data_IF_080814672296
#
_entry.id   IF_080814672296
#
_cell.length_a   1.000
_cell.length_b   1.000
_cell.length_c   1.000
_cell.angle_alpha   90.00
_cell.angle_beta   90.00
_cell.angle_gamma   90.00
#
_symmetry.space_group_name_H-M   'P 1'
#
loop_
_entity.id
_entity.type
_entity.pdbx_description
1 polymer ?
#
# COMPACT_ATOMS: atom_id res chain seq x y z
N UNK A 1 -0.66 -20.39 -32.14
CA UNK A 1 0.28 -18.89 -32.09
C UNK A 1 0.53 -18.37 -30.86
N UNK A 2 -0.21 -18.20 -29.85
CA UNK A 2 -0.15 -18.19 -28.63
C UNK A 2 1.11 -18.82 -27.89
N UNK A 3 0.78 -20.36 -28.20
CA UNK A 3 2.34 -21.04 -27.53
C UNK A 3 3.15 -20.89 -27.75
N UNK A 4 3.84 -20.48 -28.93
CA UNK A 4 4.80 -20.30 -29.55
C UNK A 4 5.94 -18.90 -29.63
N UNK A 5 4.82 -18.38 -28.96
CA UNK A 5 5.45 -16.59 -28.65
C UNK A 5 6.05 -16.79 -26.57
N UNK A 6 4.83 -17.67 -26.27
CA UNK A 6 5.05 -17.52 -24.56
C UNK A 6 6.47 -18.75 -24.37
N UNK A 7 6.50 -20.05 -25.79
CA UNK A 7 7.94 -20.80 -25.26
C UNK A 7 9.11 -19.63 -26.28
N UNK A 8 9.24 -19.14 -26.66
CA UNK A 8 10.37 -17.98 -27.42
C UNK A 8 10.93 -17.24 -25.98
N UNK A 9 9.63 -16.36 -25.50
CA UNK A 9 9.81 -15.68 -24.45
C UNK A 9 10.46 -16.09 -23.34
N UNK A 10 10.17 -17.55 -22.80
CA UNK A 10 10.51 -18.19 -21.39
C UNK A 10 12.59 -18.26 -21.71
N UNK A 11 12.64 -18.85 -23.27
CA UNK A 11 13.56 -19.17 -23.56
C UNK A 11 14.98 -18.08 -23.82
N UNK A 12 14.32 -16.84 -23.37
CA UNK A 12 15.25 -15.66 -23.56
C UNK A 12 15.34 -15.32 -22.16
N UNK A 13 14.50 -15.56 -21.34
CA UNK A 13 14.07 -14.44 -19.65
C UNK A 13 14.00 -15.69 -19.30
N UNK A 14 15.10 -16.72 -18.43
CA UNK A 14 14.86 -17.83 -17.37
C UNK A 14 14.42 -17.58 -16.30
N UNK A 15 14.54 -16.08 -15.91
CA UNK A 15 14.01 -15.91 -14.39
C UNK A 15 12.99 -15.47 -14.22
N UNK A 16 12.04 -15.35 -15.49
CA UNK A 16 10.92 -14.93 -15.28
C UNK A 16 9.63 -16.47 -15.04
N UNK A 17 10.59 -17.69 -15.46
CA UNK A 17 10.36 -19.17 -14.74
C UNK A 17 10.01 -19.05 -13.19
N UNK A 18 11.48 -19.07 -12.65
CA UNK A 18 12.04 -19.04 -11.38
C UNK A 18 10.80 -18.05 -10.39
N UNK A 19 10.51 -16.81 -11.03
CA UNK A 19 9.30 -15.96 -10.69
C UNK A 19 7.95 -16.55 -10.57
N UNK A 20 7.46 -16.86 -11.54
CA UNK A 20 6.19 -17.56 -11.85
C UNK A 20 6.34 -18.74 -10.91
N UNK A 21 7.04 -19.46 -10.88
CA UNK A 21 7.23 -20.79 -10.01
C UNK A 21 6.99 -20.36 -8.78
N UNK A 22 7.69 -19.46 -7.93
CA UNK A 22 7.48 -18.94 -6.78
C UNK A 22 6.51 -18.16 -6.31
N UNK A 23 5.37 -17.38 -7.20
CA UNK A 23 4.13 -17.14 -7.10
C UNK A 23 2.80 -18.07 -7.22
N UNK A 24 3.50 -19.08 -8.37
CA UNK A 24 2.23 -20.24 -8.00
C UNK A 24 2.35 -21.19 -6.55
N UNK A 25 3.92 -20.88 -6.21
CA UNK A 25 3.66 -21.53 -4.44
C UNK A 25 3.18 -20.78 -3.45
N UNK A 26 3.67 -19.61 -3.58
CA UNK A 26 2.87 -18.75 -2.87
C UNK A 26 1.17 -18.64 -2.67
N UNK A 27 0.63 -19.22 -3.89
CA UNK A 27 -0.91 -19.71 -3.66
C UNK A 27 -1.12 -20.74 -3.27
N UNK A 28 -0.21 -21.58 -3.17
CA UNK A 28 -0.58 -23.35 -2.68
C UNK A 28 -0.67 -23.56 -1.27
N UNK A 29 -0.25 -21.83 -0.88
CA UNK A 29 -0.04 -22.28 0.92
C UNK A 29 -0.62 -21.27 2.09
N UNK A 30 -1.44 -20.76 0.94
CA UNK A 30 -3.03 -19.67 1.26
C UNK A 30 -2.24 -19.30 2.69
N UNK A 31 -1.12 -18.28 3.31
CA UNK A 31 -1.19 -17.59 4.25
C UNK A 31 -1.78 -16.46 4.15
N UNK A 32 -3.35 -16.49 4.87
CA UNK A 32 -3.70 -15.22 4.94
C UNK A 32 -3.07 -13.96 5.26
N UNK A 33 -3.23 -12.90 4.03
CA UNK A 33 -2.62 -11.87 4.48
C UNK A 33 -3.43 -10.89 5.40
N UNK A 34 -3.09 -10.13 6.10
CA UNK A 34 -3.50 -8.81 7.17
C UNK A 34 -3.09 -7.47 6.08
N UNK A 35 -3.78 -6.94 5.85
CA UNK A 35 -3.73 -5.82 4.83
C UNK A 35 -4.14 -4.48 5.48
N UNK A 36 -3.53 -3.39 6.15
CA UNK A 36 -4.45 -2.44 6.75
C UNK A 36 -4.21 -0.77 6.10
N UNK A 37 -4.73 -0.07 5.68
CA UNK A 37 -4.64 1.27 5.56
C UNK A 37 -4.84 2.18 6.98
N UNK A 38 -3.89 2.20 7.91
CA UNK A 38 -4.07 3.63 8.47
C UNK A 38 -3.87 5.01 7.67
N UNK A 39 -4.84 5.76 8.25
CA UNK A 39 -5.06 6.98 7.51
C UNK A 39 -5.68 8.23 8.52
N UNK A 40 -5.10 10.00 8.25
CA UNK A 40 -5.82 10.50 9.25
C UNK A 40 -7.08 11.67 8.06
N UNK A 41 -8.00 11.97 9.01
CA UNK A 41 -8.97 12.22 8.28
C UNK A 41 -10.29 11.48 7.96
N UNK A 42 -11.43 11.67 8.04
CA UNK A 42 -12.39 11.24 7.30
C UNK A 42 -12.57 11.24 6.30
N UNK A 43 -13.33 10.48 5.68
CA UNK A 43 -13.75 10.48 3.71
C UNK A 43 -14.73 11.00 3.78
N UNK A 44 -14.97 12.08 3.33
CA UNK A 44 -16.35 12.86 3.02
C UNK A 44 -16.72 12.53 1.66
N UNK A 45 -16.79 12.57 0.78
CA UNK A 45 -16.48 12.45 -0.88
C UNK A 45 -16.85 11.00 -1.00
N UNK A 46 -19.00 10.70 -1.10
CA UNK A 46 -19.31 9.94 -1.53
C UNK A 46 -18.80 8.63 -2.63
N UNK A 47 -18.09 9.94 -3.98
CA UNK A 47 -17.35 8.69 -4.99
C UNK A 47 -16.61 8.21 -4.52
N UNK A 48 -15.33 8.82 -4.12
CA UNK A 48 -14.07 8.04 -3.39
C UNK A 48 -14.49 7.37 -2.52
N UNK A 49 -15.77 7.04 -1.54
CA UNK A 49 -15.96 6.20 -0.66
C UNK A 49 -16.33 5.20 -1.35
N UNK A 50 -17.37 5.26 -2.44
CA UNK A 50 -17.34 4.18 -3.03
C UNK A 50 -16.67 3.51 -3.79
N UNK A 51 -16.09 4.24 -4.89
CA UNK A 51 -14.51 3.75 -5.53
C UNK A 51 -13.63 2.52 -4.56
N UNK A 52 -13.55 3.23 -3.23
CA UNK A 52 -12.85 2.70 -1.98
C UNK A 52 -13.09 1.22 -2.05
N UNK A 53 -14.39 1.09 -1.39
CA UNK A 53 -15.43 -0.07 -1.04
C UNK A 53 -15.59 -0.69 -2.21
N UNK A 54 -15.31 -0.61 -3.59
CA UNK A 54 -15.43 -1.86 -4.63
C UNK A 54 -14.09 -2.32 -4.28
N UNK A 55 -12.56 -1.83 -4.40
CA UNK A 55 -11.48 -2.43 -4.30
C UNK A 55 -11.54 -3.10 -2.68
N UNK A 56 -11.79 -2.72 -1.81
CA UNK A 56 -11.87 -2.96 -0.29
C UNK A 56 -12.76 -4.69 -0.82
N UNK A 57 -13.94 -4.74 -1.14
CA UNK A 57 -14.34 -5.79 -1.17
C UNK A 57 -13.66 -6.71 -2.09
N UNK A 58 -12.68 -6.30 -3.39
CA UNK A 58 -12.32 -7.51 -3.83
C UNK A 58 -11.07 -7.85 -3.44
N UNK A 59 -10.62 -6.91 -2.58
CA UNK A 59 -9.50 -7.59 -1.74
C UNK A 59 -9.68 -8.44 -0.49
N UNK A 60 -10.82 -8.44 0.36
CA UNK A 60 -11.31 -9.49 0.99
C UNK A 60 -11.23 -11.45 0.40
N UNK A 61 -10.58 -11.24 -0.85
CA UNK A 61 -10.60 -12.76 -1.35
C UNK A 61 -9.05 -12.77 -1.28
N UNK A 62 -8.11 -12.07 -1.12
CA UNK A 62 -7.11 -12.17 -0.48
C UNK A 62 -6.59 -12.63 1.03
N UNK A 63 -7.39 -11.95 2.02
CA UNK A 63 -6.99 -12.50 3.29
C UNK A 63 -7.61 -11.08 3.83
N UNK A 64 -7.48 -10.87 5.24
CA UNK A 64 -8.19 -9.39 5.56
C UNK A 64 -7.73 -7.99 5.47
N UNK A 65 -8.83 -7.60 4.75
CA UNK A 65 -8.27 -6.02 4.87
C UNK A 65 -9.00 -5.13 5.29
N UNK A 66 -8.80 -4.00 6.12
CA UNK A 66 -9.21 -3.03 6.79
C UNK A 66 -8.57 -1.65 6.65
N UNK A 67 -10.01 -0.86 6.83
CA UNK A 67 -9.02 0.92 6.73
C UNK A 67 -9.25 1.13 8.05
N UNK A 68 -8.47 1.73 8.55
CA UNK A 68 -8.21 2.72 9.89
C UNK A 68 -8.06 4.20 9.67
N UNK A 69 -8.74 5.04 9.91
CA UNK A 69 -9.17 6.50 9.94
C UNK A 69 -8.68 6.74 11.65
N UNK A 70 -7.86 7.77 11.72
CA UNK A 70 -7.43 8.67 12.93
C UNK A 70 -7.98 9.76 12.49
N UNK A 71 -8.49 10.39 13.85
CA UNK A 71 -8.87 11.95 13.42
C UNK A 71 -7.64 12.72 13.27
N UNK A 72 -8.23 13.71 12.20
CA UNK A 72 -6.93 14.60 11.62
C UNK A 72 -7.25 16.24 12.23
N UNK A 73 -6.23 16.79 12.88
CA UNK A 73 -6.34 18.29 13.48
C UNK A 73 -6.87 19.36 12.86
N UNK A 74 -7.25 20.06 13.26
CA UNK A 74 -7.79 21.20 12.28
C UNK A 74 -6.46 21.85 12.30
N UNK A 75 -6.06 21.99 11.31
CA UNK A 75 -4.58 22.97 10.15
C UNK A 75 -6.19 24.29 9.57
N UNK A 76 -5.86 25.23 10.13
CA UNK A 76 -6.46 26.57 10.22
C UNK A 76 -5.63 27.19 8.38
N UNK A 77 -5.94 27.57 7.91
CA UNK A 77 -5.77 28.74 6.66
C UNK A 77 -4.13 28.79 7.01
N UNK A 78 -3.75 29.12 8.31
CA UNK A 78 -2.26 29.69 7.96
C UNK A 78 -1.90 29.38 9.67
N UNK A 79 -0.87 28.85 9.68
CA UNK A 79 -0.06 27.94 10.85
C UNK A 79 0.92 28.79 10.93
N UNK A 80 1.69 28.91 12.08
CA UNK A 80 3.39 28.94 12.43
C UNK A 80 3.99 27.59 12.22
N UNK A 81 5.21 27.36 11.73
CA UNK A 81 6.18 26.06 11.60
C UNK A 81 5.95 25.31 12.72
N UNK A 82 5.77 26.01 14.03
CA UNK A 82 5.81 25.45 15.41
C UNK A 82 4.24 24.64 15.42
N UNK A 83 3.28 25.63 15.07
CA UNK A 83 2.02 24.92 14.96
C UNK A 83 1.45 23.39 14.39
N UNK A 84 2.21 23.91 13.01
CA UNK A 84 2.42 22.58 11.80
C UNK A 84 2.97 21.39 12.31
N UNK A 85 4.47 21.35 13.42
CA UNK A 85 4.57 20.41 13.61
C UNK A 85 3.47 19.82 14.65
N UNK A 86 3.38 20.54 15.71
CA UNK A 86 2.13 20.27 17.07
C UNK A 86 1.35 19.45 16.23
N UNK A 87 0.55 19.43 14.99
CA UNK A 87 -0.33 19.10 14.27
C UNK A 87 -0.04 18.03 13.86
N UNK A 88 1.08 17.62 13.37
CA UNK A 88 1.99 16.46 12.46
C UNK A 88 2.42 15.77 13.60
N UNK A 89 2.80 15.70 15.06
CA UNK A 89 3.00 14.83 15.81
C UNK A 89 1.58 14.60 16.54
N UNK A 90 0.95 14.96 16.39
CA UNK A 90 -0.48 14.60 17.47
C UNK A 90 -0.93 13.83 16.15
N UNK A 91 -0.82 14.03 14.93
CA UNK A 91 -1.57 12.92 14.39
C UNK A 91 -0.76 11.65 13.80
N UNK A 92 0.62 12.08 14.12
CA UNK A 92 1.35 10.99 14.19
C UNK A 92 2.01 9.70 15.21
N UNK A 93 0.77 10.58 16.74
CA UNK A 93 0.76 9.33 17.79
C UNK A 93 -0.57 9.12 17.71
N UNK A 94 -1.16 9.34 16.39
CA UNK A 94 -2.82 8.42 16.52
C UNK A 94 -2.13 7.35 15.61
N UNK A 95 -1.40 7.76 14.65
CA UNK A 95 -1.30 6.71 13.56
C UNK A 95 -0.53 5.48 14.26
N UNK A 96 0.42 5.57 15.26
CA UNK A 96 1.50 4.96 15.80
C UNK A 96 0.91 3.98 16.59
N UNK A 97 -0.60 4.57 17.53
CA UNK A 97 -1.36 3.97 18.13
C UNK A 97 -1.76 2.73 17.52
N UNK A 98 -1.91 2.77 16.24
CA UNK A 98 -3.17 2.10 15.80
C UNK A 98 -1.82 0.59 14.77
N UNK A 99 -0.48 1.00 14.70
CA UNK A 99 0.51 0.00 14.37
C UNK A 99 1.05 -1.32 15.47
N UNK A 100 1.72 -2.15 15.27
CA UNK A 100 1.62 -3.32 15.95
C UNK A 100 3.49 -3.06 15.82
N UNK A 101 4.08 -3.76 16.67
CA UNK A 101 5.40 -3.97 16.64
C UNK A 101 6.05 -4.77 15.57
N UNK A 102 5.44 -5.93 15.31
CA UNK A 102 5.64 -7.29 14.02
C UNK A 102 4.82 -7.28 12.57
N UNK A 103 3.97 -5.77 12.67
CA UNK A 103 3.57 -4.77 11.67
C UNK A 103 4.92 -4.58 10.05
N UNK A 104 4.77 -4.57 9.13
CA UNK A 104 5.67 -4.45 8.01
C UNK A 104 5.04 -3.27 7.12
N UNK A 105 6.03 -2.05 8.37
CA UNK A 105 5.07 -0.72 7.49
C UNK A 105 5.67 -0.30 6.72
N UNK A 106 4.76 0.16 5.34
CA UNK A 106 4.82 1.19 4.32
C UNK A 106 3.85 2.82 4.60
N UNK A 107 4.94 3.67 5.00
CA UNK A 107 4.66 5.11 4.69
C UNK A 107 4.42 4.88 3.09
N UNK A 108 3.56 6.20 3.18
CA UNK A 108 3.47 7.06 2.18
C UNK A 108 4.31 8.50 2.13
N UNK A 109 5.21 8.55 1.10
CA UNK A 109 6.11 9.77 1.45
C UNK A 109 6.66 10.22 0.02
N UNK A 110 6.19 11.60 -0.53
CA UNK A 110 6.64 12.21 -1.85
C UNK A 110 7.77 11.73 -2.06
N UNK A 111 8.98 11.63 -1.38
CA UNK A 111 10.43 11.48 -1.17
C UNK A 111 11.15 10.11 -0.72
N UNK A 112 9.71 8.77 -0.68
CA UNK A 112 10.16 7.87 -0.99
C UNK A 112 10.54 7.52 -2.12
N UNK A 113 10.66 6.05 -2.30
CA UNK A 113 11.33 5.66 -3.79
C UNK A 113 9.68 5.04 -4.08
N UNK A 114 10.17 5.58 -5.64
CA UNK A 114 9.07 4.90 -6.32
C UNK A 114 9.13 3.36 -6.88
N UNK A 115 7.87 3.01 -7.30
CA UNK A 115 7.44 1.29 -7.46
C UNK A 115 7.24 1.45 -8.83
N UNK A 116 7.13 0.28 -9.80
CA UNK A 116 6.82 -0.56 -10.49
C UNK A 116 5.14 -0.87 -9.96
N UNK A 117 4.24 -1.02 -10.48
CA UNK A 117 2.95 -1.99 -9.98
C UNK A 117 3.53 -3.78 -10.07
N UNK A 118 4.53 -3.96 -10.33
CA UNK A 118 5.33 -5.17 -10.32
C UNK A 118 6.20 -5.48 -9.24
N UNK A 119 7.00 -4.02 -8.92
CA UNK A 119 7.51 -4.24 -7.88
C UNK A 119 7.36 -4.16 -6.53
N UNK A 120 5.70 -3.50 -6.42
CA UNK A 120 5.15 -3.71 -5.61
C UNK A 120 4.76 -5.18 -5.22
N UNK A 121 4.15 -5.65 -6.29
CA UNK A 121 3.73 -6.93 -6.04
C UNK A 121 4.81 -7.78 -5.63
N UNK A 122 6.08 -7.81 -6.33
CA UNK A 122 7.16 -8.58 -5.70
C UNK A 122 7.74 -8.31 -4.19
N UNK A 123 7.40 -7.27 -3.86
CA UNK A 123 7.99 -7.00 -2.32
C UNK A 123 6.97 -7.71 -1.53
N UNK A 124 5.68 -7.39 -1.78
CA UNK A 124 4.42 -8.35 -0.80
C UNK A 124 4.41 -9.21 -1.08
N UNK A 125 4.77 -10.01 -2.12
CA UNK A 125 4.87 -11.64 -1.88
C UNK A 125 6.06 -12.13 -1.26
N UNK A 126 7.27 -10.88 -1.76
CA UNK A 126 8.13 -11.49 -0.60
C UNK A 126 8.05 -11.49 0.70
N UNK A 127 7.61 -10.60 1.21
CA UNK A 127 7.72 -10.26 2.72
C UNK A 127 6.57 -11.72 3.31
N UNK A 128 5.65 -12.38 2.65
CA UNK A 128 4.72 -13.46 2.61
C UNK A 128 5.55 -14.58 2.83
N UNK A 129 6.47 -14.93 1.70
CA UNK A 129 7.27 -15.68 1.91
C UNK A 129 8.43 -16.04 3.01
N UNK A 130 8.73 -14.54 3.51
CA UNK A 130 9.68 -14.36 4.73
C UNK A 130 8.70 -14.64 5.92
N UNK A 131 7.50 -14.83 6.12
CA UNK A 131 6.74 -15.12 7.08
C UNK A 131 6.16 -13.56 7.29
N UNK A 132 6.06 -13.01 7.07
CA UNK A 132 5.21 -11.16 7.47
C UNK A 132 4.00 -11.52 6.67
N UNK A 133 3.03 -11.70 7.24
CA UNK A 133 1.62 -11.58 6.94
C UNK A 133 0.70 -10.40 7.21
N UNK A 134 1.45 -9.40 7.92
CA UNK A 134 0.85 -8.41 8.74
C UNK A 134 1.13 -7.26 7.93
N UNK A 135 0.66 -6.91 7.37
CA UNK A 135 1.19 -5.11 6.34
C UNK A 135 -0.06 -4.30 6.40
N UNK A 136 1.14 -2.84 6.69
CA UNK A 136 0.17 -1.92 7.26
C UNK A 136 1.17 -0.54 6.14
N UNK A 137 -0.18 -0.15 5.46
CA UNK A 137 -0.09 1.33 4.67
C UNK A 137 -0.21 2.11 5.71
N UNK A 138 1.01 3.61 5.21
CA UNK A 138 0.07 4.84 6.12
C UNK A 138 -0.07 6.01 5.42
N UNK A 139 -0.91 6.77 5.49
CA UNK A 139 -0.96 7.75 4.81
C UNK A 139 -1.69 8.93 5.70
N UNK A 140 -0.27 9.87 5.49
CA UNK A 140 -0.82 11.66 6.47
C UNK A 140 -1.65 11.99 5.85
N UNK A 141 -1.84 13.48 6.93
CA UNK A 141 -3.13 14.49 7.16
C UNK A 141 -2.41 15.27 6.09
N UNK A 142 -2.48 16.53 5.47
CA UNK A 142 -2.49 17.60 4.76
C UNK A 142 -1.05 18.10 4.98
N UNK A 143 -0.43 17.83 6.67
CA UNK A 143 1.27 18.59 6.70
C UNK A 143 2.01 17.40 6.07
N UNK A 144 1.04 15.89 5.87
CA UNK A 144 1.98 15.02 5.50
C UNK A 144 2.37 13.86 6.99
N UNK A 145 3.67 13.18 7.42
CA UNK A 145 3.94 12.24 7.89
C UNK A 145 5.04 12.93 9.22
N UNK A 146 4.79 13.11 10.55
CA UNK A 146 5.55 13.28 11.76
C UNK A 146 7.10 11.86 11.29
N UNK A 147 8.30 12.90 11.64
CA UNK A 147 8.86 12.06 11.65
C UNK A 147 9.17 11.13 12.60
N UNK A 148 8.71 10.84 13.39
CA UNK A 148 8.55 9.40 14.38
C UNK A 148 7.79 8.32 13.65
N UNK A 149 6.81 8.88 12.56
CA UNK A 149 6.42 7.64 11.60
C UNK A 149 6.85 7.21 10.89
N UNK A 150 7.95 8.07 9.74
CA UNK A 150 8.36 7.56 8.79
C UNK A 150 9.65 6.91 9.50
N UNK A 151 10.19 7.10 10.62
CA UNK A 151 11.34 6.49 11.42
C UNK A 151 10.38 5.06 11.90
N UNK A 152 9.22 4.76 12.06
CA UNK A 152 8.68 3.31 12.14
C UNK A 152 8.39 2.47 11.10
N UNK A 153 8.63 3.43 10.13
CA UNK A 153 8.02 2.34 8.75
C UNK A 153 9.39 1.86 8.47
N UNK A 154 9.03 0.62 7.60
CA UNK A 154 10.35 -0.23 7.17
C UNK A 154 10.46 0.40 5.66
N UNK A 155 9.85 0.72 4.93
CA UNK A 155 9.83 1.56 4.10
C UNK A 155 9.28 2.54 3.70
N UNK A 156 10.00 3.58 2.84
CA UNK A 156 8.96 4.87 2.20
C UNK A 156 8.63 4.33 1.04
N UNK A 157 7.42 4.93 0.64
CA UNK A 157 6.85 4.26 -0.67
C UNK A 157 6.55 5.77 -1.16
N UNK A 158 6.88 6.01 -2.57
CA UNK A 158 5.96 7.57 -3.39
C UNK A 158 5.44 6.79 -4.83
N UNK A 159 4.01 7.68 -4.87
CA UNK A 159 3.93 7.39 -6.26
C UNK A 159 3.81 8.44 -7.24
N UNK A 160 4.99 9.01 -7.10
CA UNK A 160 5.34 9.86 -7.86
C UNK A 160 5.25 11.49 -7.19
N UNK A 161 5.88 12.48 -8.11
CA UNK A 161 6.42 13.55 -8.16
C UNK A 161 5.11 14.52 -7.67
N UNK A 162 3.85 14.27 -8.19
CA UNK A 162 2.46 15.22 -7.89
C UNK A 162 2.15 14.93 -6.69
N UNK A 163 1.46 16.29 -5.90
CA UNK A 163 1.06 15.97 -4.85
C UNK A 163 -0.39 15.64 -4.80
N UNK A 164 -1.11 14.34 -3.97
CA UNK A 164 -1.87 13.99 -4.55
C UNK A 164 -2.73 14.08 -3.41
N UNK A 165 -4.46 14.90 -3.23
CA UNK A 165 -4.88 15.05 -2.14
C UNK A 165 -4.87 13.57 -1.28
N UNK A 166 -4.96 13.62 0.01
CA UNK A 166 -4.58 12.30 0.78
C UNK A 166 -6.01 11.33 0.65
N UNK A 167 -7.09 11.79 0.56
CA UNK A 167 -8.31 11.44 0.01
C UNK A 167 -8.61 10.70 -0.98
N UNK A 168 -7.76 11.08 -1.99
CA UNK A 168 -7.82 10.28 -3.65
C UNK A 168 -6.48 9.60 -3.17
N UNK A 169 -5.32 9.91 -2.87
CA UNK A 169 -4.27 9.13 -2.21
C UNK A 169 -5.17 7.63 -1.48
N UNK A 170 -6.00 7.62 -0.72
CA UNK A 170 -6.85 6.45 -0.38
C UNK A 170 -7.12 5.10 -1.32
N UNK A 171 -7.97 5.76 -2.37
CA UNK A 171 -8.88 5.33 -3.22
C UNK A 171 -7.07 4.95 -4.18
N UNK A 172 -6.60 5.34 -4.72
CA UNK A 172 -5.25 4.93 -5.66
C UNK A 172 -4.36 3.95 -5.33
N UNK A 173 -4.38 3.91 -3.78
CA UNK A 173 -3.30 3.10 -3.03
C UNK A 173 -4.27 1.54 -2.65
N UNK A 174 -5.05 1.67 -2.54
CA UNK A 174 -6.46 0.57 -2.42
C UNK A 174 -6.50 -0.13 -3.88
N UNK A 175 -6.64 0.60 -4.84
CA UNK A 175 -6.48 0.11 -6.49
C UNK A 175 -5.33 -0.56 -6.44
N UNK A 176 -3.75 -0.07 -6.14
CA UNK A 176 -2.57 -0.70 -6.36
C UNK A 176 -2.46 -2.02 -5.45
N UNK A 177 -2.73 -1.78 -4.42
CA UNK A 177 -3.00 -3.12 -3.32
C UNK A 177 -3.35 -3.89 -4.31
N UNK A 178 -4.70 -4.06 -4.83
CA UNK A 178 -5.59 -4.78 -5.65
C UNK A 178 -4.99 -5.30 -7.08
N UNK A 179 -4.18 -4.32 -7.71
CA UNK A 179 -3.31 -4.98 -8.44
C UNK A 179 -2.11 -5.65 -8.28
N UNK A 180 -1.53 -5.46 -6.92
CA UNK A 180 -0.40 -6.11 -6.84
C UNK A 180 -0.63 -7.90 -6.45
N UNK A 181 -2.03 -7.56 -5.98
CA UNK A 181 -2.54 -9.20 -5.71
C UNK A 181 -2.69 -9.57 -6.68
N UNK A 182 -3.36 -9.15 -7.94
CA UNK A 182 -4.07 -9.77 -9.42
C UNK A 182 -2.86 -10.09 -9.94
N UNK A 183 -1.54 -9.33 -9.63
CA UNK A 183 -0.33 -9.52 -10.78
C UNK A 183 0.22 -10.72 -10.10
N UNK A 184 0.42 -10.92 -8.66
CA UNK A 184 0.57 -12.21 -7.86
C UNK A 184 0.14 -13.42 -8.46
N UNK A 185 -1.86 -13.06 -8.70
CA UNK A 185 -2.41 -14.49 -9.19
C UNK A 185 -1.84 -14.77 -10.75
N UNK A 186 -1.17 -13.62 -11.22
CA UNK A 186 -0.77 -13.81 -12.91
C UNK A 186 -2.49 -13.36 -13.62
N UNK A 187 -3.10 -12.61 -13.07
CA UNK A 187 -4.33 -12.15 -13.72
C UNK A 187 -3.99 -11.01 -14.87
N UNK A 188 -5.42 -11.56 -15.50
CA UNK A 188 -4.42 -10.62 -17.16
C UNK A 188 -5.34 -8.66 -17.01
N UNK A 189 -5.44 -8.66 -15.57
CA UNK A 189 -6.00 -7.58 -15.07
C UNK A 189 -5.08 -6.37 -14.76
N UNK A 190 -3.66 -6.62 -15.16
CA UNK A 190 -2.79 -6.05 -15.34
C UNK A 190 -2.28 -6.14 -16.93
N UNK A 191 -2.37 -4.47 -17.48
CA UNK A 191 -2.36 -4.44 -18.75
C UNK A 191 -0.95 -3.47 -18.92
#
# INVERSE_FOLDING_TARGET
MENVFKSQLLTSYPHLLTKQKKYKDFYKTRAEMNIKIVCVGKLKEKYLKAGIDEYAKRLQKFGKFEIVEVPDEKAPEQLSQAQMDQVMEKEGERILSKIKDREYVFALAILGKERTSEDLASEIADLAVHGTSDITFVIGGSLGLAPAVLKRANTQISFGRFTLPHQLMRLVLTEQIYRAFMINEGSPYHK
#
